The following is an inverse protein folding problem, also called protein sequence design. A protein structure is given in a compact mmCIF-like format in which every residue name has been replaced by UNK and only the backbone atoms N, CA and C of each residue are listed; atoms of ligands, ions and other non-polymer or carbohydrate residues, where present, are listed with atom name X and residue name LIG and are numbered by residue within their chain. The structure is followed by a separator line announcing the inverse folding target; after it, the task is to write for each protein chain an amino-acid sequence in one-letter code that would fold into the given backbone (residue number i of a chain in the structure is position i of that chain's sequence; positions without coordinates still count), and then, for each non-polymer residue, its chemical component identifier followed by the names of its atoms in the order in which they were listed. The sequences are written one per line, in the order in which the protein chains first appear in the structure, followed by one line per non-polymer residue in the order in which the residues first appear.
data_IF_988498313312
#
_entry.id   IF_988498313312
#
_cell.length_a   1.000
_cell.length_b   1.000
_cell.length_c   1.000
_cell.angle_alpha   90.00
_cell.angle_beta   90.00
_cell.angle_gamma   90.00
#
_symmetry.space_group_name_H-M   'P 1'
#
loop_
_entity.id
_entity.type
_entity.pdbx_description
1 polymer ?
#
# COMPACT_ATOMS: atom_id res chain seq x y z
N UNK A 1 34.66 46.87 23.79
CA UNK A 1 34.42 47.83 22.90
C UNK A 1 34.30 46.27 21.95
N UNK A 2 33.24 46.42 20.93
CA UNK A 2 32.04 45.22 20.43
C UNK A 2 32.85 45.13 18.52
N UNK A 3 32.58 44.45 17.94
CA UNK A 3 32.84 43.57 16.57
C UNK A 3 33.99 42.68 16.54
N UNK A 4 34.18 41.69 15.76
CA UNK A 4 33.56 40.84 14.76
C UNK A 4 34.37 39.98 13.69
N UNK A 5 33.87 39.02 13.31
CA UNK A 5 32.86 39.09 11.87
C UNK A 5 33.14 37.62 11.64
N UNK A 6 32.58 36.32 11.62
CA UNK A 6 31.68 35.24 10.16
C UNK A 6 32.31 34.17 10.77
N UNK A 7 32.17 33.07 10.64
CA UNK A 7 32.05 32.21 9.39
C UNK A 7 31.08 31.11 10.43
N UNK A 8 30.54 30.37 9.08
CA UNK A 8 29.95 28.95 9.40
C UNK A 8 30.70 27.57 9.21
N UNK A 9 30.34 26.55 9.86
CA UNK A 9 30.94 25.10 9.34
C UNK A 9 30.12 23.99 9.77
N UNK A 10 29.06 23.89 9.71
CA UNK A 10 28.24 22.38 10.44
C UNK A 10 28.45 21.90 9.52
N UNK A 11 28.79 20.52 10.21
CA UNK A 11 28.86 19.22 9.73
C UNK A 11 28.11 18.29 10.17
N UNK A 12 26.89 17.88 9.61
CA UNK A 12 25.68 17.13 9.46
C UNK A 12 25.60 15.55 9.23
N UNK A 13 26.08 14.90 10.23
CA UNK A 13 26.62 13.31 9.91
C UNK A 13 25.22 12.86 10.03
N UNK A 14 24.28 12.72 8.95
CA UNK A 14 23.21 11.96 8.24
C UNK A 14 23.29 10.69 8.45
N UNK A 15 22.98 9.60 9.53
CA UNK A 15 22.43 8.21 10.00
C UNK A 15 21.06 8.15 9.56
N UNK A 16 20.79 7.78 8.14
CA UNK A 16 19.06 8.14 7.67
C UNK A 16 18.35 6.72 8.72
N UNK A 17 17.18 6.89 9.39
CA UNK A 17 16.20 6.07 9.31
C UNK A 17 14.91 6.53 10.20
N UNK A 18 13.89 6.90 9.09
CA UNK A 18 13.15 7.45 9.85
C UNK A 18 12.55 9.00 9.13
N UNK A 19 11.48 8.59 8.25
CA UNK A 19 11.17 10.08 7.27
C UNK A 19 10.23 11.11 8.06
N UNK A 20 11.63 11.89 8.81
CA UNK A 20 11.23 13.17 9.51
C UNK A 20 11.91 14.38 8.95
N UNK A 21 10.96 15.13 8.06
CA UNK A 21 11.11 16.17 7.22
C UNK A 21 10.54 17.65 8.17
N UNK A 22 11.72 17.21 9.14
CA UNK A 22 11.55 18.28 10.57
C UNK A 22 12.27 20.10 9.78
N UNK A 23 11.64 20.53 8.72
CA UNK A 23 12.25 21.64 8.72
C UNK A 23 11.65 22.71 9.52
N UNK A 24 12.09 22.68 10.74
CA UNK A 24 11.91 23.90 11.81
C UNK A 24 12.14 24.85 11.27
N UNK A 25 11.92 26.03 10.47
CA UNK A 25 12.29 27.33 11.09
C UNK A 25 11.58 27.97 12.46
N UNK A 26 12.54 28.24 13.20
CA UNK A 26 11.55 29.13 14.58
C UNK A 26 10.78 30.30 14.27
N UNK A 27 9.62 30.33 14.51
CA UNK A 27 8.74 31.40 14.89
C UNK A 27 7.54 31.61 14.28
N UNK A 28 6.29 31.36 14.56
CA UNK A 28 5.41 32.00 14.46
C UNK A 28 3.64 31.07 14.17
N UNK A 29 2.90 31.03 14.97
CA UNK A 29 1.70 30.01 14.17
C UNK A 29 1.61 28.71 14.53
N UNK A 30 2.09 27.88 14.99
CA UNK A 30 1.73 26.33 15.03
C UNK A 30 0.44 26.13 14.70
N UNK A 31 0.04 26.59 13.68
CA UNK A 31 -1.32 26.03 13.21
C UNK A 31 -1.08 25.21 12.40
N UNK A 32 -0.48 23.50 12.92
CA UNK A 32 -0.53 22.24 12.05
C UNK A 32 -1.32 22.29 10.97
N UNK A 33 -0.86 22.96 10.07
CA UNK A 33 -1.51 22.15 8.64
C UNK A 33 -1.28 20.90 8.54
N UNK A 34 -2.23 20.20 8.74
CA UNK A 34 -2.52 18.45 7.99
C UNK A 34 -2.66 19.15 6.57
N UNK A 35 -1.70 18.63 5.76
CA UNK A 35 -1.61 18.37 4.51
C UNK A 35 -2.51 17.18 4.19
N UNK A 36 -3.42 16.80 3.89
CA UNK A 36 -4.38 15.99 3.46
C UNK A 36 -3.44 15.08 2.97
N UNK A 37 -2.91 13.61 3.32
CA UNK A 37 -2.34 12.69 3.52
C UNK A 37 -3.53 12.44 1.93
N UNK A 38 -2.41 12.04 0.59
CA UNK A 38 -2.82 11.87 -0.32
C UNK A 38 -3.29 10.05 -0.25
N UNK A 39 -4.11 9.61 -1.00
CA UNK A 39 -4.52 8.30 -0.85
C UNK A 39 -3.61 7.23 -0.81
N UNK A 40 -2.45 7.38 -1.27
CA UNK A 40 -0.85 6.87 -1.21
C UNK A 40 -0.90 6.20 -0.19
N UNK A 41 -0.96 7.39 1.22
CA UNK A 41 -0.41 7.15 2.42
C UNK A 41 -1.77 6.15 3.48
N UNK A 42 -2.79 5.96 2.92
CA UNK A 42 -3.60 4.59 3.96
C UNK A 42 -2.70 3.68 4.33
N UNK A 43 -2.49 2.98 5.06
CA UNK A 43 -1.80 1.98 6.36
C UNK A 43 -2.60 0.96 5.24
N UNK A 44 -3.89 1.23 5.12
CA UNK A 44 -4.83 -0.25 4.88
C UNK A 44 -5.04 -0.19 3.52
N UNK A 45 -4.54 0.44 2.41
CA UNK A 45 -4.80 0.52 0.81
C UNK A 45 -3.29 -0.05 0.98
N UNK A 46 -2.24 0.19 1.29
CA UNK A 46 -0.69 -0.47 1.61
C UNK A 46 -0.41 -1.73 1.55
N UNK A 47 -1.54 -2.26 2.50
CA UNK A 47 -1.54 -3.14 3.32
C UNK A 47 -2.74 -4.35 2.07
N UNK A 48 -3.67 -3.73 1.86
CA UNK A 48 -4.34 -4.63 0.45
C UNK A 48 -3.46 -4.93 -0.52
N UNK A 49 -2.41 -3.83 -1.35
CA UNK A 49 -1.61 -3.69 -2.29
C UNK A 49 -0.62 -4.78 -2.07
N UNK A 50 -0.18 -5.00 -0.84
CA UNK A 50 1.07 -5.58 -0.49
C UNK A 50 0.30 -7.17 -0.61
N UNK A 51 -0.70 -7.19 0.34
CA UNK A 51 -1.42 -8.88 0.49
C UNK A 51 -1.46 -9.13 -1.69
N UNK A 52 -1.89 -8.44 -2.38
CA UNK A 52 -2.16 -8.40 -3.88
C UNK A 52 -0.81 -9.00 -4.67
N UNK A 53 0.26 -7.85 -3.87
CA UNK A 53 1.53 -8.10 -4.64
C UNK A 53 1.85 -10.20 -4.37
N UNK A 54 2.07 -10.18 -3.00
CA UNK A 54 2.10 -11.41 -2.54
C UNK A 54 1.37 -12.71 -3.36
N UNK A 55 0.22 -12.46 -3.53
CA UNK A 55 -1.06 -13.75 -4.17
C UNK A 55 -0.06 -13.91 -5.96
N UNK A 56 0.23 -12.27 -6.48
CA UNK A 56 0.47 -12.60 -7.80
C UNK A 56 1.78 -13.42 -7.23
N UNK A 57 2.57 -12.61 -6.60
CA UNK A 57 4.35 -13.86 -6.83
C UNK A 57 4.03 -15.42 -6.64
N UNK A 58 2.68 -15.43 -5.43
CA UNK A 58 2.26 -17.16 -5.25
C UNK A 58 2.11 -17.59 -6.49
N UNK A 59 0.97 -17.10 -7.54
CA UNK A 59 0.10 -17.34 -8.82
C UNK A 59 1.36 -17.62 -9.61
N UNK A 60 2.32 -16.89 -10.00
CA UNK A 60 3.38 -17.07 -10.70
C UNK A 60 4.10 -18.14 -10.37
N UNK A 61 4.16 -18.70 -9.12
CA UNK A 61 4.63 -19.88 -8.51
C UNK A 61 4.40 -21.16 -8.93
N UNK A 62 3.11 -21.17 -8.30
CA UNK A 62 1.92 -21.78 -8.12
C UNK A 62 1.03 -22.21 -9.67
N UNK A 63 1.37 -21.82 -10.64
CA UNK A 63 0.35 -21.33 -12.05
C UNK A 63 0.05 -22.84 -12.05
N UNK A 64 0.45 -24.09 -12.17
CA UNK A 64 -0.11 -25.57 -12.36
C UNK A 64 -0.57 -25.92 -11.17
N UNK A 65 -1.51 -25.09 -10.18
CA UNK A 65 -2.28 -25.40 -9.01
C UNK A 65 -3.91 -25.04 -9.15
N UNK A 66 -3.89 -24.44 -9.99
CA UNK A 66 -5.12 -23.44 -10.09
C UNK A 66 -5.77 -23.99 -11.16
N UNK A 67 -7.27 -23.14 -10.96
CA UNK A 67 -8.00 -23.92 -12.02
C UNK A 67 -7.83 -23.28 -13.26
N UNK A 68 -7.79 -22.06 -13.06
CA UNK A 68 -7.41 -20.91 -14.34
C UNK A 68 -7.20 -19.72 -14.44
N UNK A 69 -5.38 -19.64 -14.46
CA UNK A 69 -4.57 -19.07 -14.12
C UNK A 69 -4.82 -17.71 -15.16
N UNK A 70 -5.52 -17.84 -16.15
CA UNK A 70 -5.87 -16.38 -17.08
C UNK A 70 -7.07 -16.17 -16.42
N UNK A 71 -7.86 -16.42 -15.28
CA UNK A 71 -9.20 -15.94 -14.49
C UNK A 71 -8.57 -15.16 -13.55
N UNK A 72 -7.55 -15.93 -12.58
CA UNK A 72 -6.88 -15.61 -11.85
C UNK A 72 -5.78 -14.36 -12.04
N UNK A 73 -5.51 -14.12 -13.59
CA UNK A 73 -4.59 -13.09 -13.63
C UNK A 73 -5.28 -11.67 -13.75
N UNK A 74 -6.40 -12.24 -14.51
CA UNK A 74 -7.47 -11.30 -15.15
C UNK A 74 -8.34 -10.51 -13.47
N UNK A 75 -8.53 -11.33 -12.57
CA UNK A 75 -9.04 -11.15 -11.55
C UNK A 75 -8.30 -10.02 -10.57
N UNK A 76 -6.94 -10.61 -10.67
CA UNK A 76 -5.54 -9.89 -9.64
C UNK A 76 -5.83 -8.53 -10.52
N UNK A 77 -5.86 -8.65 -11.97
CA UNK A 77 -5.72 -6.74 -13.05
C UNK A 77 -6.96 -5.79 -12.43
N UNK A 78 -8.22 -6.63 -11.81
CA UNK A 78 -8.97 -5.91 -11.53
C UNK A 78 -8.93 -5.43 -10.21
N UNK A 79 -8.42 -6.37 -9.06
CA UNK A 79 -8.70 -5.78 -7.84
C UNK A 79 -7.20 -4.25 -7.73
N UNK A 80 -6.19 -4.88 -8.95
CA UNK A 80 -4.94 -4.01 -9.16
C UNK A 80 -5.51 -2.45 -9.37
N UNK A 81 -6.41 -2.63 -10.52
CA UNK A 81 -7.18 -0.88 -10.81
C UNK A 81 -8.18 -0.59 -10.32
N UNK A 82 -8.93 -1.40 -9.38
CA UNK A 82 -9.99 -0.65 -8.58
C UNK A 82 -9.36 0.14 -7.56
N UNK A 83 -7.86 -1.16 -6.91
CA UNK A 83 -7.58 -0.25 -5.23
C UNK A 83 -6.16 1.25 -5.87
N UNK A 84 -5.78 1.56 -7.45
CA UNK A 84 -5.71 2.57 -8.01
C UNK A 84 -6.78 4.09 -8.00
N UNK A 85 -8.10 3.35 -7.89
CA UNK A 85 -9.23 3.95 -7.82
C UNK A 85 -9.14 4.93 -6.68
N UNK A 86 -9.86 6.83 -6.42
CA UNK A 86 -9.47 7.40 -5.68
C UNK A 86 -10.64 7.00 -4.38
N UNK A 87 -11.51 5.94 -4.99
CA UNK A 87 -12.52 5.70 -3.97
C UNK A 87 -12.91 4.30 -4.58
N UNK A 88 -12.57 3.28 -4.30
CA UNK A 88 -12.31 2.01 -4.55
C UNK A 88 -13.88 1.81 -4.14
N UNK A 89 -14.58 0.66 -5.29
CA UNK A 89 -15.67 0.39 -5.10
C UNK A 89 -15.94 -1.17 -4.36
N UNK A 90 -16.28 -1.42 -3.23
CA UNK A 90 -16.24 -2.47 -2.77
C UNK A 90 -17.29 -3.47 -3.17
N UNK A 91 -18.25 -3.15 -3.74
CA UNK A 91 -19.20 -4.24 -4.48
C UNK A 91 -18.14 -4.81 -5.43
N UNK A 92 -17.28 -4.12 -6.35
CA UNK A 92 -16.69 -4.50 -7.63
C UNK A 92 -15.48 -5.56 -7.00
N UNK A 93 -14.96 -5.06 -5.66
CA UNK A 93 -13.44 -5.45 -4.81
C UNK A 93 -14.27 -6.71 -4.65
N UNK A 94 -15.28 -7.55 -3.96
CA UNK A 94 -16.14 -8.29 -3.77
C UNK A 94 -16.27 -9.49 -4.74
N UNK A 95 -16.72 -8.65 -5.88
CA UNK A 95 -17.28 -9.95 -6.65
C UNK A 95 -16.26 -10.55 -7.38
N UNK A 96 -15.05 -9.47 -7.59
CA UNK A 96 -13.93 -10.10 -7.87
C UNK A 96 -12.85 -10.38 -7.49
N UNK A 97 -12.95 -10.77 -6.05
CA UNK A 97 -12.60 -11.53 -5.14
C UNK A 97 -13.48 -12.96 -5.17
N UNK A 98 -14.56 -13.10 -5.30
CA UNK A 98 -15.35 -14.31 -5.23
C UNK A 98 -14.81 -14.80 -7.00
N UNK A 99 -14.90 -14.48 -8.01
CA UNK A 99 -13.90 -14.50 -9.17
C UNK A 99 -12.61 -15.40 -8.78
N UNK A 100 -11.90 -15.04 -8.42
CA UNK A 100 -10.33 -15.01 -8.04
C UNK A 100 -10.27 -16.52 -7.24
N UNK A 101 -11.22 -16.31 -6.22
CA UNK A 101 -11.13 -17.87 -5.41
C UNK A 101 -11.82 -18.91 -6.14
N UNK A 102 -12.56 -18.74 -6.91
CA UNK A 102 -13.16 -19.71 -7.82
C UNK A 102 -11.97 -20.21 -8.99
N UNK A 103 -11.59 -19.32 -9.34
CA UNK A 103 -10.31 -19.40 -10.19
C UNK A 103 -9.35 -20.14 -9.63
N UNK A 104 -8.91 -20.22 -8.09
CA UNK A 104 -7.91 -20.50 -7.55
C UNK A 104 -8.17 -21.88 -7.16
N UNK A 105 -9.54 -22.56 -6.88
CA UNK A 105 -9.63 -23.81 -7.13
C UNK A 105 -9.44 -24.50 -5.55
N UNK A 106 -8.96 -25.44 -5.27
CA UNK A 106 -8.34 -26.06 -4.12
C UNK A 106 -6.86 -25.77 -3.58
N UNK A 107 -6.24 -24.86 -4.22
CA UNK A 107 -4.56 -24.93 -4.16
C UNK A 107 -4.38 -24.00 -2.61
N UNK A 108 -4.14 -24.43 -1.80
CA UNK A 108 -4.58 -24.38 0.07
C UNK A 108 -3.42 -23.11 0.40
N UNK A 109 -2.11 -23.22 -0.61
CA UNK A 109 -1.46 -22.01 0.08
C UNK A 109 -1.88 -20.85 -0.92
N UNK A 110 -2.48 -20.68 -1.80
CA UNK A 110 -3.22 -19.71 -2.66
C UNK A 110 -4.76 -18.92 -1.73
N UNK A 111 -5.61 -19.89 -1.44
CA UNK A 111 -6.86 -19.41 -0.79
C UNK A 111 -6.26 -18.85 0.29
N UNK A 112 -5.24 -19.10 0.92
CA UNK A 112 -4.92 -18.76 2.30
C UNK A 112 -4.83 -17.39 2.59
N UNK A 113 -3.73 -17.19 0.88
CA UNK A 113 -3.31 -15.55 0.59
C UNK A 113 -4.14 -14.68 0.17
N UNK A 114 -5.38 -15.35 -0.94
CA UNK A 114 -6.74 -14.60 -1.10
C UNK A 114 -7.93 -14.07 -0.01
N UNK A 115 -7.65 -15.06 0.99
CA UNK A 115 -8.39 -14.91 2.47
C UNK A 115 -7.52 -13.31 2.99
N UNK A 116 -6.52 -13.58 3.19
CA UNK A 116 -5.96 -12.65 3.65
C UNK A 116 -5.66 -11.40 3.04
N UNK A 117 -5.88 -11.60 1.32
CA UNK A 117 -6.03 -9.76 0.71
C UNK A 117 -7.71 -9.84 0.71
N UNK A 118 -8.38 -10.46 0.87
CA UNK A 118 -9.82 -9.99 1.02
C UNK A 118 -10.10 -9.83 2.64
N UNK A 119 -9.25 -9.68 3.35
CA UNK A 119 -9.54 -9.29 5.26
C UNK A 119 -9.22 -7.78 4.70
N UNK A 120 -7.68 -7.90 4.03
CA UNK A 120 -7.20 -6.44 3.96
C UNK A 120 -8.28 -5.65 3.20
N UNK A 121 -8.61 -5.81 2.31
CA UNK A 121 -9.84 -5.12 1.45
C UNK A 121 -11.10 -5.16 2.50
N UNK A 122 -11.70 -5.63 3.31
CA UNK A 122 -12.38 -5.46 4.37
C UNK A 122 -11.85 -4.44 5.01
N UNK A 123 -11.09 -4.54 5.66
CA UNK A 123 -10.37 -3.26 6.34
C UNK A 123 -10.18 -2.39 5.73
N UNK A 124 -10.11 -2.13 4.36
CA UNK A 124 -9.87 -0.87 3.51
C UNK A 124 -11.56 0.12 3.55
N UNK A 125 -12.38 -0.93 3.12
CA UNK A 125 -13.98 -0.57 3.13
C UNK A 125 -14.62 -0.61 4.63
N UNK A 126 -13.81 -0.13 5.48
CA UNK A 126 -14.68 -0.25 7.29
C UNK A 126 -14.43 1.24 7.89
#
# INVERSE_FOLDING_TARGET
MRFGRANAGGGTNVTGSGNQVNTGRVGGDMRQVQVSGTAADDPRLLAAQARLAELVAALDTHADEVHSIDSCRQAVARIDEELREPTPDGRRLTETLEMLSLALGSATSLTSLAGSLRNAIEALLS
#
